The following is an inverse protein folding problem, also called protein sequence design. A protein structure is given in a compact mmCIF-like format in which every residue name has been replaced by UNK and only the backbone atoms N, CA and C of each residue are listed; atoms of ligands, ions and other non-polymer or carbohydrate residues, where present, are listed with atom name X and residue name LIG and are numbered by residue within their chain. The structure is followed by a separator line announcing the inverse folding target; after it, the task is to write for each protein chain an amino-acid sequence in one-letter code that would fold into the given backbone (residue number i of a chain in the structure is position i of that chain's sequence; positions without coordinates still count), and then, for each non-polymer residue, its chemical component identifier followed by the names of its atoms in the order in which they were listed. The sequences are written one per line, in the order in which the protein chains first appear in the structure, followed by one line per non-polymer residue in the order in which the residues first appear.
data_IF_403728007135
#
_entry.id   IF_403728007135
#
_cell.length_a   1.000
_cell.length_b   1.000
_cell.length_c   1.000
_cell.angle_alpha   90.00
_cell.angle_beta   90.00
_cell.angle_gamma   90.00
#
_symmetry.space_group_name_H-M   'P 1'
#
loop_
_entity.id
_entity.type
_entity.pdbx_description
1 polymer ?
#
# COMPACT_ATOMS: atom_id res chain seq x y z
N UNK A 1 1.56 31.93 -48.39
CA UNK A 1 0.68 31.63 -47.22
C UNK A 1 1.02 30.90 -46.47
N UNK A 2 1.70 30.83 -45.18
CA UNK A 2 2.49 29.73 -44.57
C UNK A 2 1.64 30.59 -43.00
N UNK A 3 1.41 29.98 -42.40
CA UNK A 3 0.72 29.64 -40.92
C UNK A 3 2.11 29.44 -39.88
N UNK A 4 2.54 30.16 -38.96
CA UNK A 4 3.35 30.11 -38.13
C UNK A 4 2.69 30.18 -36.55
N UNK A 5 2.84 29.09 -35.99
CA UNK A 5 2.33 28.09 -34.42
C UNK A 5 2.97 28.89 -34.09
N UNK A 6 2.44 30.64 -33.18
CA UNK A 6 3.26 30.73 -32.34
C UNK A 6 2.79 29.73 -30.67
N UNK A 7 3.42 28.88 -30.04
CA UNK A 7 3.83 28.69 -28.81
C UNK A 7 4.17 29.63 -27.77
N UNK A 8 3.06 30.17 -27.20
CA UNK A 8 3.07 30.57 -25.67
C UNK A 8 4.03 29.36 -24.96
N UNK A 9 5.16 29.30 -24.45
CA UNK A 9 5.29 28.61 -23.29
C UNK A 9 4.73 30.28 -21.87
N UNK A 10 3.82 29.39 -21.21
CA UNK A 10 3.98 30.17 -19.99
C UNK A 10 5.22 29.74 -18.96
N UNK A 11 6.19 30.42 -19.15
CA UNK A 11 7.11 30.35 -17.73
C UNK A 11 6.59 31.10 -16.71
N UNK A 12 6.41 30.33 -15.55
CA UNK A 12 5.56 31.06 -14.00
C UNK A 12 6.59 31.51 -13.82
N UNK A 13 7.47 33.20 -13.94
CA UNK A 13 7.78 33.82 -13.35
C UNK A 13 7.62 33.93 -11.55
N UNK A 14 7.95 33.14 -10.71
CA UNK A 14 8.04 33.67 -9.13
C UNK A 14 8.82 34.58 -8.95
N UNK A 15 8.86 36.04 -8.51
CA UNK A 15 9.81 36.94 -8.35
C UNK A 15 9.64 36.68 -6.91
N UNK A 16 11.03 36.34 -6.32
CA UNK A 16 11.95 36.82 -5.17
C UNK A 16 12.59 37.72 -5.15
N UNK A 17 12.19 38.69 -4.52
CA UNK A 17 14.13 39.14 -3.84
C UNK A 17 14.26 38.65 -2.38
N UNK A 18 15.65 38.96 -2.32
CA UNK A 18 15.88 39.78 -1.08
C UNK A 18 17.50 39.33 -1.76
N UNK A 19 17.93 40.81 -1.32
CA UNK A 19 19.95 40.89 -0.94
C UNK A 19 20.36 39.57 -0.58
N UNK A 20 21.51 38.98 -0.75
CA UNK A 20 22.73 38.67 -0.54
C UNK A 20 23.60 37.87 -1.53
N UNK A 21 24.28 38.39 -2.67
CA UNK A 21 25.16 38.22 -3.51
C UNK A 21 25.62 36.80 -3.41
N UNK A 22 24.78 35.46 -3.55
CA UNK A 22 25.34 34.49 -3.88
C UNK A 22 24.56 33.73 -5.16
N UNK A 23 24.92 33.71 -6.26
CA UNK A 23 24.79 32.37 -7.41
C UNK A 23 24.19 31.34 -6.83
N UNK A 24 22.26 31.04 -6.91
CA UNK A 24 21.73 30.14 -6.95
C UNK A 24 22.25 29.69 -8.54
N UNK A 25 22.79 28.51 -8.46
CA UNK A 25 22.87 28.09 -9.97
C UNK A 25 21.31 27.56 -9.88
N UNK A 26 20.59 28.08 -10.84
CA UNK A 26 19.28 27.79 -11.28
C UNK A 26 18.84 26.29 -11.29
N UNK A 27 18.55 25.42 -10.64
CA UNK A 27 17.56 23.90 -10.75
C UNK A 27 16.31 24.19 -11.43
N UNK A 28 16.24 23.43 -12.06
CA UNK A 28 14.48 23.07 -13.01
C UNK A 28 13.99 22.12 -11.84
N UNK A 29 12.76 22.62 -11.72
CA UNK A 29 11.84 21.51 -11.13
C UNK A 29 11.99 20.34 -11.05
N UNK A 30 12.66 19.44 -12.28
CA UNK A 30 13.52 18.37 -12.61
C UNK A 30 14.36 18.40 -11.71
N UNK A 31 15.14 18.67 -11.33
CA UNK A 31 16.05 18.54 -10.27
C UNK A 31 15.98 18.42 -8.85
N UNK A 32 14.28 19.03 -8.73
CA UNK A 32 13.96 18.76 -7.11
C UNK A 32 13.18 16.83 -7.07
N UNK A 33 12.82 17.08 -8.56
CA UNK A 33 12.43 15.21 -8.78
C UNK A 33 13.81 14.75 -8.46
N UNK A 34 14.70 14.65 -8.66
CA UNK A 34 16.08 13.69 -8.81
C UNK A 34 16.50 13.61 -7.23
N UNK A 35 16.33 14.31 -6.52
CA UNK A 35 16.62 14.34 -4.80
C UNK A 35 16.78 13.06 -4.23
N UNK A 36 15.68 12.86 -4.41
CA UNK A 36 14.75 11.31 -3.70
C UNK A 36 15.42 9.93 -4.66
N UNK A 37 16.58 9.28 -3.60
CA UNK A 37 17.40 7.98 -3.43
C UNK A 37 16.78 7.48 -5.16
N UNK A 38 17.64 7.97 -6.41
CA UNK A 38 16.88 6.96 -7.67
C UNK A 38 17.87 5.40 -6.88
N UNK A 39 16.73 4.34 -6.73
CA UNK A 39 17.51 3.03 -6.60
C UNK A 39 17.73 2.75 -7.98
N UNK A 40 19.10 2.75 -8.40
CA UNK A 40 19.82 2.05 -9.62
C UNK A 40 19.36 0.89 -10.04
N UNK A 41 17.75 0.88 -10.85
CA UNK A 41 17.14 0.26 -11.07
C UNK A 41 17.59 -0.54 -12.21
N UNK A 42 17.97 -0.27 -13.12
CA UNK A 42 19.12 -0.34 -14.24
C UNK A 42 20.60 -1.27 -13.83
N UNK A 43 20.85 -1.29 -12.55
CA UNK A 43 22.50 -2.26 -12.21
C UNK A 43 21.95 -3.03 -10.94
N UNK A 44 20.13 -2.37 -10.40
CA UNK A 44 20.18 -3.54 -9.37
C UNK A 44 20.22 -4.89 -9.24
N UNK A 45 21.21 -5.84 -8.60
CA UNK A 45 21.01 -7.36 -9.01
C UNK A 45 19.67 -8.00 -8.37
N UNK A 46 18.92 -9.08 -9.72
CA UNK A 46 18.08 -9.20 -9.44
C UNK A 46 17.52 -10.25 -7.98
N UNK A 47 17.01 -9.78 -7.23
CA UNK A 47 17.31 -10.43 -5.60
C UNK A 47 15.92 -11.51 -6.31
N UNK A 48 16.84 -13.02 -6.55
CA UNK A 48 16.27 -14.28 -6.96
C UNK A 48 15.81 -15.03 -5.59
N UNK A 49 16.48 -14.89 -4.32
CA UNK A 49 15.83 -15.51 -3.47
C UNK A 49 14.93 -14.66 -2.43
N UNK A 50 13.78 -14.54 -3.15
CA UNK A 50 12.40 -13.76 -1.91
C UNK A 50 11.81 -15.14 -2.20
N UNK A 51 11.12 -15.73 -0.82
CA UNK A 51 9.97 -16.26 -0.42
C UNK A 51 9.05 -15.41 -0.01
N UNK A 52 7.82 -15.77 -0.15
CA UNK A 52 6.51 -15.33 0.06
C UNK A 52 5.96 -16.15 0.93
N UNK A 53 5.76 -16.06 2.04
CA UNK A 53 4.75 -17.53 2.87
C UNK A 53 3.59 -16.94 2.92
N UNK A 54 2.77 -15.97 2.49
CA UNK A 54 1.38 -15.32 2.52
C UNK A 54 1.48 -13.93 2.23
N UNK A 55 0.02 -13.64 2.10
CA UNK A 55 -0.48 -12.35 1.94
C UNK A 55 -1.17 -12.05 2.72
N UNK A 56 -1.41 -10.39 3.72
CA UNK A 56 -2.55 -9.92 3.71
C UNK A 56 -3.11 -8.51 2.45
N UNK A 57 -4.45 -8.50 2.99
CA UNK A 57 -4.72 -7.86 2.46
C UNK A 57 -5.72 -6.75 3.79
N UNK A 58 -5.79 -5.69 3.62
CA UNK A 58 -6.16 -4.42 4.41
C UNK A 58 -7.19 -3.18 3.60
N UNK A 59 -8.56 -3.69 3.67
CA UNK A 59 -9.45 -2.33 3.28
C UNK A 59 -9.31 -1.30 4.36
N UNK A 60 -9.62 0.13 3.63
CA UNK A 60 -9.47 1.27 4.47
C UNK A 60 -11.25 2.18 4.50
N UNK A 61 -11.10 2.59 5.66
CA UNK A 61 -12.60 3.18 5.33
C UNK A 61 -12.35 3.99 6.33
N UNK A 62 -12.87 5.90 6.12
CA UNK A 62 -13.45 6.35 7.07
C UNK A 62 -13.93 6.11 7.95
N UNK A 63 -13.94 5.04 8.98
CA UNK A 63 -14.59 5.06 10.54
C UNK A 63 -15.57 5.97 10.96
N UNK A 64 -15.71 7.34 10.74
CA UNK A 64 -16.69 8.48 11.23
C UNK A 64 -17.91 8.37 9.93
N UNK A 65 -17.60 8.24 8.59
CA UNK A 65 -18.67 8.36 7.94
C UNK A 65 -18.84 6.66 7.40
N UNK A 66 -20.66 6.65 7.85
CA UNK A 66 -20.99 6.34 7.88
C UNK A 66 -21.57 5.31 6.37
N UNK A 67 -20.94 6.19 5.53
CA UNK A 67 -21.61 5.56 3.77
C UNK A 67 -20.13 4.25 3.76
N UNK A 68 -18.63 5.40 4.15
CA UNK A 68 -17.82 4.36 4.05
C UNK A 68 -18.02 2.84 5.03
N UNK A 69 -18.26 3.11 5.92
CA UNK A 69 -18.43 2.25 6.83
C UNK A 69 -19.34 0.80 6.61
N UNK A 70 -20.14 1.58 5.80
CA UNK A 70 -21.19 0.69 5.34
C UNK A 70 -21.27 -0.06 4.09
N UNK A 71 -20.27 0.49 3.01
CA UNK A 71 -19.37 -0.10 1.67
C UNK A 71 -18.40 -1.06 2.67
N UNK A 72 -17.75 -0.67 3.44
CA UNK A 72 -15.96 -1.66 3.70
C UNK A 72 -16.80 -2.77 4.53
N UNK A 73 -18.36 -2.85 5.27
CA UNK A 73 -19.05 -3.50 5.76
C UNK A 73 -19.66 -4.99 4.57
N UNK A 74 -19.82 -3.92 3.60
CA UNK A 74 -20.79 -5.19 2.75
C UNK A 74 -20.00 -5.31 1.94
N UNK A 75 -19.05 -4.83 1.63
CA UNK A 75 -17.37 -5.61 1.03
C UNK A 75 -16.75 -6.66 1.69
N UNK A 76 -16.89 -6.38 2.73
CA UNK A 76 -16.42 -7.98 4.01
C UNK A 76 -17.28 -8.67 3.84
N UNK A 77 -18.72 -8.73 4.13
CA UNK A 77 -19.44 -10.03 4.35
C UNK A 77 -19.82 -10.34 2.63
N UNK A 78 -19.40 -10.09 1.42
CA UNK A 78 -19.53 -10.86 0.24
C UNK A 78 -18.19 -11.65 0.17
N UNK A 79 -17.20 -10.56 0.86
CA UNK A 79 -16.02 -11.38 0.70
C UNK A 79 -16.41 -13.03 1.18
N UNK A 80 -16.57 -12.80 2.74
CA UNK A 80 -16.96 -13.99 3.97
C UNK A 80 -17.69 -14.95 3.34
N UNK A 81 -18.85 -14.46 2.00
CA UNK A 81 -19.79 -15.23 1.84
C UNK A 81 -19.55 -15.85 0.41
N UNK A 82 -18.48 -15.42 -0.48
CA UNK A 82 -18.05 -15.50 -2.08
C UNK A 82 -16.95 -16.91 -1.72
N UNK A 83 -16.54 -16.88 -0.36
CA UNK A 83 -15.63 -17.40 -0.17
C UNK A 83 -15.36 -18.68 0.80
N UNK A 84 -16.24 -18.29 1.93
CA UNK A 84 -16.83 -19.25 3.05
C UNK A 84 -15.65 -19.09 3.87
N UNK A 85 -15.21 -18.07 4.43
CA UNK A 85 -14.22 -17.79 5.14
C UNK A 85 -14.40 -17.59 6.98
N UNK A 86 -13.69 -17.98 7.68
CA UNK A 86 -14.01 -18.24 9.16
C UNK A 86 -12.88 -17.06 9.72
N UNK A 87 -13.25 -16.23 11.03
CA UNK A 87 -12.75 -15.58 11.77
C UNK A 87 -11.06 -15.82 12.00
N UNK A 88 -9.99 -15.35 11.79
CA UNK A 88 -8.63 -15.42 11.66
C UNK A 88 -8.39 -15.60 13.80
N UNK A 89 -7.46 -16.96 13.65
CA UNK A 89 -7.27 -16.48 15.49
C UNK A 89 -5.60 -16.00 15.58
N UNK A 90 -5.11 -15.79 16.70
CA UNK A 90 -4.06 -15.36 17.27
C UNK A 90 -3.08 -15.91 16.51
N UNK A 91 -3.16 -17.00 15.57
CA UNK A 91 -1.94 -17.57 14.99
C UNK A 91 -1.96 -17.12 13.29
N UNK A 92 -2.93 -16.28 13.42
CA UNK A 92 -3.06 -16.06 11.49
C UNK A 92 -2.21 -14.51 11.05
N UNK A 93 -1.78 -14.19 12.49
CA UNK A 93 -0.54 -12.78 12.02
C UNK A 93 0.41 -13.15 10.96
N UNK A 94 0.85 -14.82 11.75
CA UNK A 94 2.25 -15.09 10.85
C UNK A 94 2.10 -16.58 9.91
N UNK A 95 0.92 -16.87 10.31
CA UNK A 95 0.56 -18.35 9.28
C UNK A 95 -0.98 -18.89 9.98
N UNK A 96 -1.76 -19.35 9.06
CA UNK A 96 -3.13 -19.94 8.57
C UNK A 96 -2.98 -21.16 7.86
N UNK A 97 -3.90 -21.95 7.92
CA UNK A 97 -3.73 -23.03 6.96
C UNK A 97 -5.05 -22.71 6.05
N UNK A 98 -5.80 -21.81 6.07
CA UNK A 98 -6.92 -21.29 5.08
C UNK A 98 -7.09 -19.61 5.57
N UNK A 99 -7.36 -19.32 4.21
CA UNK A 99 -8.12 -18.15 4.40
C UNK A 99 -9.11 -17.92 5.32
N UNK A 100 -8.52 -16.19 6.10
CA UNK A 100 -9.81 -15.84 7.04
C UNK A 100 -9.57 -14.47 7.14
N UNK A 101 -10.61 -13.97 8.04
CA UNK A 101 -10.78 -12.67 8.14
C UNK A 101 -10.27 -12.00 9.45
N UNK A 102 -10.46 -10.55 9.76
CA UNK A 102 -10.36 -10.09 10.95
C UNK A 102 -11.61 -9.13 11.01
N UNK A 103 -11.87 -8.53 12.16
CA UNK A 103 -13.40 -7.73 12.15
C UNK A 103 -12.75 -6.40 11.94
N UNK A 104 -14.33 -5.32 11.83
CA UNK A 104 -13.95 -4.34 11.50
C UNK A 104 -13.11 -3.64 12.80
N UNK A 105 -12.45 -2.74 12.48
CA UNK A 105 -11.48 -2.06 13.12
C UNK A 105 -11.76 -0.64 13.52
N UNK A 106 -12.32 0.14 14.25
CA UNK A 106 -13.39 1.45 14.09
C UNK A 106 -12.30 2.28 14.25
N UNK A 107 -11.21 2.00 14.40
CA UNK A 107 -10.13 3.03 15.03
C UNK A 107 -8.67 2.82 14.70
N UNK A 108 -7.71 3.50 14.28
CA UNK A 108 -6.18 3.03 13.90
C UNK A 108 -6.09 2.27 14.54
N UNK A 109 -5.11 0.80 14.63
CA UNK A 109 -4.81 -0.11 15.48
C UNK A 109 -3.60 -0.33 14.74
N UNK A 110 -2.38 -1.06 15.17
CA UNK A 110 -0.89 -1.47 14.59
C UNK A 110 -0.56 -0.13 13.32
N UNK A 111 -0.13 -0.91 12.11
CA UNK A 111 0.36 -0.01 11.29
C UNK A 111 -0.87 0.75 10.74
N UNK A 112 -1.75 0.62 11.04
CA UNK A 112 -2.96 0.88 10.15
C UNK A 112 -3.48 2.52 10.80
N UNK A 113 -3.58 3.73 9.60
CA UNK A 113 -3.42 5.20 10.40
C UNK A 113 -5.60 5.48 10.53
N UNK A 114 -6.34 4.69 10.00
CA UNK A 114 -7.52 4.78 10.05
C UNK A 114 -8.48 3.59 10.37
N UNK A 115 -9.48 3.37 10.18
CA UNK A 115 -10.54 2.28 10.50
C UNK A 115 -10.51 1.32 9.45
N UNK A 116 -10.05 -0.14 9.63
CA UNK A 116 -9.59 -0.97 8.51
C UNK A 116 -10.23 -2.48 8.43
N UNK A 117 -10.24 -3.28 7.72
CA UNK A 117 -10.42 -4.72 7.90
C UNK A 117 -9.79 -5.76 7.22
N UNK A 118 -9.04 -6.41 7.42
CA UNK A 118 -7.98 -7.45 7.07
C UNK A 118 -8.60 -8.65 6.84
N UNK A 119 -7.72 -8.94 5.82
CA UNK A 119 -7.76 -11.05 5.40
C UNK A 119 -6.38 -11.31 4.84
N UNK A 120 -5.89 -12.66 5.93
CA UNK A 120 -4.73 -13.28 5.66
C UNK A 120 -4.88 -14.34 4.63
N UNK A 121 -4.50 -14.26 3.44
CA UNK A 121 -4.42 -15.38 2.52
C UNK A 121 -3.05 -15.91 2.00
N UNK A 122 -3.30 -17.90 2.12
CA UNK A 122 -2.32 -18.53 1.46
C UNK A 122 -1.88 -18.23 0.21
N UNK A 123 -0.69 -18.74 -0.55
CA UNK A 123 -0.23 -18.28 -1.72
C UNK A 123 -1.34 -18.87 -2.91
N UNK A 124 -2.25 -19.86 -2.95
CA UNK A 124 -2.61 -20.61 -3.53
C UNK A 124 -4.51 -20.50 -3.85
N UNK A 125 -4.85 -19.34 -3.12
CA UNK A 125 -6.22 -18.52 -3.10
C UNK A 125 -5.73 -16.85 -3.42
N UNK A 126 -4.58 -16.86 -3.68
CA UNK A 126 -4.33 -15.19 -3.76
C UNK A 126 -4.83 -14.69 -5.25
N UNK A 127 -4.40 -15.16 -6.35
CA UNK A 127 -5.22 -14.98 -7.61
C UNK A 127 -7.03 -14.82 -7.43
N UNK A 128 -7.77 -15.65 -7.13
CA UNK A 128 -8.92 -15.24 -6.59
C UNK A 128 -9.38 -14.31 -5.83
N UNK A 129 -8.81 -14.06 -4.54
CA UNK A 129 -8.88 -12.57 -3.63
C UNK A 129 -8.45 -11.80 -3.92
N UNK A 130 -7.55 -11.46 -4.49
CA UNK A 130 -7.15 -10.08 -5.42
C UNK A 130 -7.63 -9.88 -6.39
N UNK A 131 -8.60 -10.68 -7.40
CA UNK A 131 -9.35 -10.68 -8.51
C UNK A 131 -10.91 -9.93 -7.97
N UNK A 132 -11.19 -10.81 -7.00
CA UNK A 132 -12.65 -10.35 -6.31
C UNK A 132 -12.07 -9.06 -5.71
N UNK A 133 -11.45 -8.97 -4.79
CA UNK A 133 -10.92 -7.16 -4.28
C UNK A 133 -10.66 -6.23 -5.75
N UNK A 134 -10.19 -6.38 -6.80
CA UNK A 134 -9.96 -5.63 -7.68
C UNK A 134 -11.36 -4.79 -8.25
N UNK A 135 -12.05 -5.84 -8.40
CA UNK A 135 -13.48 -5.59 -8.90
C UNK A 135 -14.20 -5.24 -8.24
N UNK A 136 -14.35 -5.53 -6.81
CA UNK A 136 -15.19 -5.21 -5.86
C UNK A 136 -15.18 -3.94 -4.79
N UNK A 137 -13.48 -3.57 -4.61
CA UNK A 137 -13.51 -2.88 -4.01
C UNK A 137 -14.21 -1.46 -3.87
N UNK A 138 -14.86 -1.08 -4.50
CA UNK A 138 -15.67 0.64 -4.94
C UNK A 138 -14.73 1.22 -4.70
N UNK A 139 -15.22 2.36 -4.07
CA UNK A 139 -14.53 3.38 -3.33
C UNK A 139 -13.66 3.75 -2.48
N UNK A 140 -13.09 2.36 -1.59
CA UNK A 140 -12.12 1.82 -0.87
C UNK A 140 -11.47 1.77 -0.99
N UNK A 141 -10.47 2.60 -0.14
CA UNK A 141 -8.87 2.04 -0.48
C UNK A 141 -8.37 0.81 -0.27
N UNK A 142 -7.32 0.03 -0.88
CA UNK A 142 -7.04 -1.50 0.01
C UNK A 142 -4.97 -1.77 -0.35
N UNK A 143 -4.53 -2.06 0.89
CA UNK A 143 -3.50 -2.55 0.88
C UNK A 143 -3.15 -4.05 0.78
N UNK A 144 -2.51 -4.82 -0.03
CA UNK A 144 -1.80 -6.09 0.04
C UNK A 144 -0.55 -5.80 -0.15
N UNK A 145 0.00 -6.45 1.04
CA UNK A 145 1.16 -6.57 1.11
C UNK A 145 1.74 -8.72 1.45
N UNK A 146 3.15 -8.71 0.56
CA UNK A 146 3.10 -10.01 1.04
C UNK A 146 3.83 -10.26 2.63
N UNK A 147 4.03 -11.65 3.12
CA UNK A 147 4.81 -11.63 4.40
C UNK A 147 5.76 -12.76 3.64
N UNK A 148 6.98 -11.88 3.79
CA UNK A 148 8.52 -12.24 3.66
C UNK A 148 9.41 -13.06 5.17
N UNK A 149 8.70 -12.33 6.36
CA UNK A 149 8.87 -12.65 7.50
C UNK A 149 9.80 -11.47 7.66
N UNK A 150 9.59 -10.30 7.05
CA UNK A 150 10.00 -9.07 7.12
C UNK A 150 9.18 -7.88 7.10
N UNK A 151 8.07 -7.81 8.18
CA UNK A 151 6.89 -6.85 8.04
C UNK A 151 6.94 -5.37 8.19
N UNK A 152 7.80 -4.78 8.49
CA UNK A 152 7.99 -3.63 8.05
C UNK A 152 8.56 -3.01 6.50
N UNK A 153 9.37 -4.09 6.16
CA UNK A 153 9.60 -3.87 4.76
C UNK A 153 8.41 -4.22 3.86
N UNK A 154 7.93 -5.47 4.19
CA UNK A 154 6.28 -5.94 3.50
C UNK A 154 5.49 -5.01 3.58
N UNK A 155 4.56 -4.00 4.53
CA UNK A 155 4.22 -3.06 4.75
C UNK A 155 4.44 -1.59 4.30
N UNK A 156 5.88 -1.63 4.04
CA UNK A 156 5.94 0.23 3.57
C UNK A 156 6.41 -0.13 2.06
N UNK A 157 7.03 -0.96 1.51
CA UNK A 157 8.24 -1.34 0.79
C UNK A 157 7.98 -2.34 -0.08
N UNK A 158 7.01 -3.37 0.08
CA UNK A 158 6.83 -4.48 -0.70
C UNK A 158 5.64 -4.79 -1.33
N UNK A 159 4.36 -3.41 -0.83
CA UNK A 159 3.26 -3.71 -0.66
C UNK A 159 2.82 -2.84 -1.95
N UNK A 160 1.09 -3.43 -2.40
CA UNK A 160 0.62 -2.94 -3.49
C UNK A 160 -0.46 -2.22 -2.58
N UNK A 161 -1.01 -1.06 -3.67
CA UNK A 161 -2.06 -0.29 -2.97
C UNK A 161 -3.31 -0.21 -4.36
N UNK A 162 -4.70 -0.23 -4.12
CA UNK A 162 -5.85 0.08 -4.66
C UNK A 162 -6.22 1.50 -4.84
N UNK A 163 -6.27 2.67 -5.38
CA UNK A 163 -6.48 3.79 -5.08
C UNK A 163 -5.00 4.47 -4.28
N UNK A 164 -5.44 5.04 -3.27
CA UNK A 164 -4.20 5.89 -2.96
C UNK A 164 -3.54 4.88 -2.17
N UNK A 165 -2.20 5.68 -1.50
CA UNK A 165 -1.40 5.31 -0.61
C UNK A 165 -1.52 6.25 1.01
N UNK A 166 -1.79 5.03 1.96
CA UNK A 166 -1.90 6.00 3.12
C UNK A 166 -0.44 5.63 4.10
N UNK A 167 -0.20 6.97 4.63
CA UNK A 167 0.65 6.80 5.65
C UNK A 167 0.64 5.98 6.71
N UNK A 168 1.51 4.60 6.42
CA UNK A 168 1.39 3.11 7.71
C UNK A 168 2.40 4.02 8.58
N UNK A 169 1.67 4.01 9.81
CA UNK A 169 2.80 4.11 10.96
C UNK A 169 4.24 2.46 11.23
N UNK A 170 4.81 2.75 10.82
CA UNK A 170 6.23 2.10 10.46
C UNK A 170 7.01 1.49 11.61
N UNK A 171 6.35 2.06 12.91
CA UNK A 171 7.30 2.00 14.03
C UNK A 171 6.74 1.10 14.87
N UNK A 172 5.15 0.68 14.33
CA UNK A 172 4.36 -0.51 15.29
C UNK A 172 4.61 -1.42 14.23
N UNK A 173 6.17 -1.82 13.73
CA UNK A 173 6.01 -2.99 12.87
C UNK A 173 7.50 -3.30 13.23
N UNK A 174 7.61 -4.80 13.79
CA UNK A 174 8.69 -5.39 13.38
C UNK A 174 9.78 -4.92 12.66
N UNK A 175 10.84 -5.58 12.41
CA UNK A 175 11.52 -5.95 11.40
C UNK A 175 12.15 -7.16 11.01
N UNK A 176 11.78 -7.96 12.10
CA UNK A 176 11.86 -9.79 11.38
C UNK A 176 10.52 -9.84 12.36
N UNK A 177 9.86 -11.06 11.82
CA UNK A 177 8.78 -11.86 12.22
C UNK A 177 9.33 -13.30 12.50
N UNK A 178 8.26 -14.10 13.72
CA UNK A 178 8.87 -15.81 13.32
C UNK A 178 8.56 -16.15 12.08
N UNK A 179 9.75 -17.49 11.96
CA UNK A 179 8.79 -18.09 10.90
C UNK A 179 8.06 -18.98 11.04
N UNK A 180 7.43 -19.13 9.88
CA UNK A 180 5.53 -19.95 9.82
C UNK A 180 5.91 -21.80 10.51
N UNK A 181 5.64 -22.02 11.29
CA UNK A 181 5.10 -23.20 12.03
C UNK A 181 6.01 -24.64 11.69
N UNK A 182 5.41 -24.29 10.07
CA UNK A 182 6.04 -25.37 8.98
C UNK A 182 7.19 -25.51 8.28
N UNK A 183 7.81 -24.41 8.28
CA UNK A 183 9.30 -24.24 7.88
C UNK A 183 10.48 -24.56 8.65
N UNK A 184 10.82 -25.81 8.46
CA UNK A 184 11.92 -26.38 9.30
C UNK A 184 12.93 -26.78 7.95
#
# INVERSE_FOLDING_TARGET
MSIKLVFLTFTCFVLNLLANGHVIQHGTIEDLLLTNHRFDVENAPVNDNITYYSYHIHVYFLQKNENQTNEATSLRNRFIERFNVDSCNDDCETWCPKICHWDLNMAPIGPHPIGSWGIYLPLEQFIDAVSFISINHGNLTVLLHPNSGRPKIDHLLNAFWIKSILPLDGDQLSDIAPPPPHEN
#
